data_IF_297946660046
#
_entry.id   IF_297946660046
#
_cell.length_a   1.000
_cell.length_b   1.000
_cell.length_c   1.000
_cell.angle_alpha   90.00
_cell.angle_beta   90.00
_cell.angle_gamma   90.00
#
_symmetry.space_group_name_H-M   'P 1'
#
loop_
_entity.id
_entity.type
_entity.pdbx_description
1 polymer ?
#
# COMPACT_ATOMS: atom_id res chain seq x y z
N UNK A 1 -6.04 -10.21 -0.54
CA UNK A 1 -7.04 -9.21 -1.85
C UNK A 1 -6.66 -7.81 -1.35
N UNK A 2 -7.01 -6.62 -2.10
CA UNK A 2 -6.94 -5.49 -1.34
C UNK A 2 -8.42 -5.15 -0.19
N UNK A 3 -9.74 -6.01 -0.90
CA UNK A 3 -10.57 -6.26 0.11
C UNK A 3 -10.68 -6.58 1.37
N UNK A 4 -9.57 -7.76 1.72
CA UNK A 4 -9.32 -7.91 2.98
C UNK A 4 -8.82 -6.31 3.80
N UNK A 5 -7.68 -5.68 3.15
CA UNK A 5 -8.26 -4.17 3.83
C UNK A 5 -9.56 -3.48 4.45
N UNK A 6 -10.39 -3.79 3.32
CA UNK A 6 -11.95 -3.30 4.14
C UNK A 6 -12.11 -3.64 4.94
N UNK A 7 -11.81 -5.41 5.37
CA UNK A 7 -12.40 -5.94 6.31
C UNK A 7 -11.37 -5.33 7.94
N UNK A 8 -10.45 -5.12 7.19
CA UNK A 8 -9.57 -4.26 8.46
C UNK A 8 -10.47 -2.73 8.79
N UNK A 9 -11.20 -2.56 8.49
CA UNK A 9 -11.63 -0.54 8.70
C UNK A 9 -10.81 0.22 7.82
N UNK A 10 -10.37 -0.47 6.36
CA UNK A 10 -10.04 1.05 6.15
C UNK A 10 -11.19 1.30 4.79
N UNK A 11 -12.09 2.16 4.34
CA UNK A 11 -12.99 2.69 3.49
C UNK A 11 -12.66 2.40 2.14
N UNK A 12 -13.73 1.64 1.37
CA UNK A 12 -13.80 0.91 0.17
C UNK A 12 -13.56 2.44 -0.73
N UNK A 13 -13.77 3.80 -0.48
CA UNK A 13 -13.62 5.04 -0.67
C UNK A 13 -12.37 4.97 -0.82
N UNK A 14 -11.20 4.88 -0.14
CA UNK A 14 -9.53 4.62 -0.35
C UNK A 14 -9.50 3.75 -1.54
N UNK A 15 -9.52 2.37 -0.94
CA UNK A 15 -9.32 1.22 -2.00
C UNK A 15 -10.37 1.34 -3.54
N UNK A 16 -11.08 2.40 -3.82
CA UNK A 16 -11.29 2.86 -5.10
C UNK A 16 -10.11 3.51 -5.50
N UNK A 17 -9.48 4.72 -4.73
CA UNK A 17 -9.16 5.73 -5.34
C UNK A 17 -7.15 5.07 -5.54
N UNK A 18 -6.87 3.96 -5.12
CA UNK A 18 -5.87 2.92 -4.67
C UNK A 18 -5.79 2.66 -5.67
N UNK A 19 -7.05 1.73 -6.84
CA UNK A 19 -7.39 0.81 -7.75
C UNK A 19 -7.21 1.73 -9.10
N UNK A 20 -7.91 3.16 -8.68
CA UNK A 20 -7.74 4.31 -10.01
C UNK A 20 -6.20 4.55 -9.84
N UNK A 21 -5.01 4.38 -9.38
CA UNK A 21 -3.52 4.54 -8.85
C UNK A 21 -2.76 3.19 -9.77
N UNK A 22 -3.71 2.62 -9.83
CA UNK A 22 -3.33 1.03 -10.36
C UNK A 22 -2.88 0.15 -9.14
N UNK A 23 -3.46 0.15 -7.86
CA UNK A 23 -2.82 -0.58 -6.81
C UNK A 23 -4.05 -1.41 -6.39
N UNK A 24 -4.18 -2.98 -6.88
CA UNK A 24 -5.49 -3.45 -6.90
C UNK A 24 -5.14 -4.65 -5.63
N UNK A 25 -4.04 -4.66 -4.84
CA UNK A 25 -3.57 -5.83 -3.89
C UNK A 25 -2.81 -5.06 -3.02
N UNK A 26 -2.69 -5.87 -1.91
CA UNK A 26 -2.06 -5.78 -0.68
C UNK A 26 -0.35 -5.68 -0.70
N UNK A 27 0.02 -6.55 -1.78
CA UNK A 27 1.04 -6.50 -2.39
C UNK A 27 1.86 -5.34 -2.75
N UNK A 28 0.63 -4.51 -3.67
CA UNK A 28 1.06 -3.52 -4.37
C UNK A 28 0.97 -2.23 -3.83
N UNK A 29 0.24 -2.29 -2.33
CA UNK A 29 0.14 -1.29 -1.57
C UNK A 29 1.52 -1.20 -0.58
N UNK A 30 2.09 -2.47 -0.53
CA UNK A 30 3.90 -2.09 0.35
C UNK A 30 4.62 -1.90 -0.58
N UNK A 31 4.63 -2.78 -1.91
CA UNK A 31 5.78 -1.63 -2.86
C UNK A 31 5.73 -0.40 -3.34
N UNK A 32 4.32 0.46 -2.74
CA UNK A 32 4.46 1.45 -3.30
C UNK A 32 4.76 2.44 -2.18
N UNK A 33 5.33 3.28 -2.19
CA UNK A 33 5.92 4.34 -0.80
C UNK A 33 4.74 5.59 -0.75
N UNK A 34 5.11 5.78 0.39
CA UNK A 34 4.10 6.35 1.41
C UNK A 34 4.31 8.19 0.12
N UNK A 35 5.38 8.14 -0.71
CA UNK A 35 5.15 9.39 -1.42
C UNK A 35 4.08 9.11 -2.24
N UNK A 36 3.94 8.23 -3.48
CA UNK A 36 3.09 7.50 -4.08
C UNK A 36 1.82 7.59 -3.93
N UNK A 37 1.63 7.22 -2.83
CA UNK A 37 0.23 7.17 -1.87
C UNK A 37 -0.27 8.35 -1.47
N UNK A 38 0.44 9.49 -1.14
CA UNK A 38 0.50 10.71 -0.76
C UNK A 38 0.23 11.65 -2.12
N UNK A 39 0.82 10.89 -3.26
CA UNK A 39 0.16 11.86 -4.15
C UNK A 39 -0.85 11.59 -5.21
N UNK A 40 -1.76 10.43 -4.71
CA UNK A 40 -3.12 10.02 -5.14
C UNK A 40 -3.71 11.16 -4.38
N UNK A 41 -4.94 11.96 -4.96
CA UNK A 41 -5.43 13.15 -4.74
C UNK A 41 -6.95 12.37 -4.14
N UNK A 42 -7.37 13.20 -2.86
CA UNK A 42 -8.54 12.76 -1.96
C UNK A 42 -7.61 11.46 -0.80
N UNK A 43 -6.44 11.32 -0.96
CA UNK A 43 -5.62 10.20 0.28
C UNK A 43 -5.22 11.45 1.12
N UNK A 44 -5.18 11.29 2.84
CA UNK A 44 -4.32 11.81 3.31
C UNK A 44 -3.37 11.12 4.27
N UNK A 45 -2.28 11.98 4.65
CA UNK A 45 -0.87 11.03 5.13
C UNK A 45 -1.64 10.25 6.28
N UNK A 46 -2.73 10.27 7.17
CA UNK A 46 -3.26 9.93 8.41
C UNK A 46 -3.89 8.29 7.50
N UNK A 47 -4.62 8.29 6.01
CA UNK A 47 -4.99 6.70 5.64
C UNK A 47 -4.13 6.16 5.11
N UNK A 48 -2.65 7.32 4.37
CA UNK A 48 -1.66 6.14 4.16
C UNK A 48 -0.90 5.20 5.25
N UNK A 49 -0.80 6.16 6.87
CA UNK A 49 -0.18 5.78 7.67
C UNK A 49 -1.42 4.06 8.13
N UNK A 50 -2.85 4.83 8.26
CA UNK A 50 -3.17 3.26 8.30
C UNK A 50 -3.47 1.98 7.72
N UNK A 51 -3.16 2.36 6.40
CA UNK A 51 -3.00 1.55 5.44
C UNK A 51 -1.91 0.74 5.32
N UNK A 52 -0.90 1.70 5.59
CA UNK A 52 0.24 0.76 5.59
C UNK A 52 0.56 -0.36 7.28
N UNK A 53 -0.24 0.30 7.54
CA UNK A 53 -0.22 -0.46 9.60
C UNK A 53 -0.79 -1.83 9.14
N UNK A 54 -2.26 -1.51 8.38
CA UNK A 54 -2.77 -2.68 8.09
C UNK A 54 -2.11 -3.84 7.09
N UNK A 55 -1.36 -3.15 6.33
CA UNK A 55 -0.55 -4.01 5.11
C UNK A 55 0.33 -4.84 6.00
N UNK A 56 0.53 -4.04 6.64
CA UNK A 56 2.10 -4.55 7.42
C UNK A 56 1.81 -6.01 8.19
N UNK A 57 0.08 -5.30 8.98
CA UNK A 57 -0.12 -6.55 10.29
C UNK A 57 -0.25 -7.45 9.08
N UNK A 58 -1.10 -7.70 7.78
CA UNK A 58 -1.16 -8.66 6.81
C UNK A 58 0.12 -9.74 6.02
N UNK A 59 0.74 -8.47 5.91
CA UNK A 59 2.42 -9.32 5.56
C UNK A 59 3.46 -9.89 6.36
N UNK A 60 3.30 -9.53 7.44
CA UNK A 60 3.73 -9.97 8.48
C UNK A 60 3.69 -11.92 8.76
N UNK A 61 1.53 -12.16 8.38
CA UNK A 61 1.38 -13.14 8.21
C UNK A 61 1.58 -14.37 6.83
N UNK A 62 2.26 -13.74 5.60
CA UNK A 62 2.82 -14.36 4.57
C UNK A 62 4.52 -14.37 4.48
N UNK A 63 5.29 -14.11 5.73
CA UNK A 63 6.56 -14.56 5.28
C UNK A 63 7.58 -13.59 5.30
N UNK A 64 8.52 -13.40 5.85
CA UNK A 64 9.45 -12.27 5.90
C UNK A 64 10.64 -12.70 5.26
N UNK A 65 10.50 -12.60 3.66
CA UNK A 65 11.47 -12.37 2.48
C UNK A 65 11.32 -11.07 1.62
N UNK A 66 10.41 -9.96 1.85
CA UNK A 66 10.13 -9.65 0.66
C UNK A 66 10.76 -7.80 1.10
N UNK A 67 10.91 -7.55 2.19
CA UNK A 67 11.63 -6.08 2.26
C UNK A 67 12.66 -5.71 1.81
N UNK A 68 13.73 -6.44 1.50
CA UNK A 68 14.90 -5.92 0.47
C UNK A 68 14.56 -5.70 -0.70
N UNK A 69 13.29 -6.00 -0.87
CA UNK A 69 13.09 -5.51 -2.54
C UNK A 69 12.22 -4.07 -2.76
N UNK A 70 11.66 -3.52 -1.54
CA UNK A 70 11.17 -2.10 -1.88
C UNK A 70 12.58 -1.09 -1.60
N UNK A 71 13.46 -1.14 -0.94
CA UNK A 71 14.44 -0.30 -1.31
C UNK A 71 15.28 -0.39 -2.55
N UNK A 72 15.55 -1.78 -3.47
CA UNK A 72 15.69 -1.73 -4.76
C UNK A 72 15.07 -1.48 -5.55
N UNK A 73 13.97 -1.55 -5.17
CA UNK A 73 12.75 -0.71 -6.79
C UNK A 73 12.87 0.92 -6.70
N UNK A 74 13.05 1.06 -5.75
CA UNK A 74 13.00 2.52 -5.78
C UNK A 74 14.14 3.40 -5.86
N UNK A 75 15.66 2.33 -6.30
CA UNK A 75 16.47 3.07 -7.09
C UNK A 75 16.64 2.85 -8.74
N UNK A 76 15.54 1.83 -9.26
CA UNK A 76 15.21 1.54 -10.48
C UNK A 76 14.20 2.38 -11.05
N UNK A 77 12.96 3.21 -10.47
CA UNK A 77 11.96 3.72 -11.20
C UNK A 77 12.40 5.05 -11.44
N UNK A 78 13.59 5.55 -10.34
CA UNK A 78 13.89 7.08 -10.00
C UNK A 78 15.21 6.82 -10.76
N UNK A 79 15.77 6.61 -11.80
CA UNK A 79 16.62 6.14 -12.02
C UNK A 79 16.86 6.65 -13.84
#
# INVERSE_FOLDING_TARGET
EIDELQNHGINSSDIVKLKSAGICTVRAIHMTTRRNLCKIKGLSEAKVDKLKETACKLQVVIGKSFDKLQAYNLRVIFG
#
